data_IF_898398212464
#
_entry.id   IF_898398212464
#
_cell.length_a   1.000
_cell.length_b   1.000
_cell.length_c   1.000
_cell.angle_alpha   90.00
_cell.angle_beta   90.00
_cell.angle_gamma   90.00
#
_symmetry.space_group_name_H-M   'P 1'
#
loop_
_entity.id
_entity.type
_entity.pdbx_description
1 polymer ?
#
# COMPACT_ATOMS: atom_id res chain seq x y z
N UNK A 1 -1.22 20.97 5.71
CA UNK A 1 -2.06 19.70 5.32
C UNK A 1 -3.38 20.07 5.79
N UNK A 2 -4.28 20.82 5.26
CA UNK A 2 -5.45 21.68 5.63
C UNK A 2 -6.47 21.08 6.96
N UNK A 3 -6.00 21.83 7.85
CA UNK A 3 -6.78 21.33 8.81
C UNK A 3 -8.61 22.02 8.61
N UNK A 4 -9.43 20.77 8.30
CA UNK A 4 -10.71 20.58 7.77
C UNK A 4 -11.73 20.71 6.60
N UNK A 5 -10.52 20.17 5.83
CA UNK A 5 -10.85 19.56 4.13
C UNK A 5 -11.21 18.22 4.47
N UNK A 6 -12.12 17.70 3.80
CA UNK A 6 -12.91 16.65 3.86
C UNK A 6 -12.04 15.03 3.41
N UNK A 7 -11.17 14.83 4.05
CA UNK A 7 -10.02 13.58 3.82
C UNK A 7 -10.72 12.42 3.18
N UNK A 8 -12.33 11.66 2.98
CA UNK A 8 -12.48 10.85 2.47
C UNK A 8 -12.14 10.57 0.88
N UNK A 9 -11.56 9.33 0.88
CA UNK A 9 -10.94 8.38 0.09
C UNK A 9 -12.67 8.22 -0.72
N UNK A 10 -13.23 8.19 -1.88
CA UNK A 10 -13.76 7.36 -2.70
C UNK A 10 -13.60 6.16 -2.06
N UNK A 11 -14.98 5.08 -2.29
CA UNK A 11 -14.87 3.85 -1.71
C UNK A 11 -13.50 2.71 -2.51
N UNK A 12 -13.57 2.97 -3.97
CA UNK A 12 -12.69 2.89 -5.26
C UNK A 12 -11.17 3.22 -5.17
N UNK A 13 -10.95 4.45 -4.60
CA UNK A 13 -9.45 4.82 -4.03
C UNK A 13 -9.44 4.03 -2.61
N UNK A 14 -9.90 3.89 -1.92
CA UNK A 14 -9.53 2.89 -0.49
C UNK A 14 -9.12 1.59 -1.04
N UNK A 15 -9.87 1.06 -2.19
CA UNK A 15 -9.34 -0.55 -2.45
C UNK A 15 -8.29 -0.32 -3.37
N UNK A 16 -7.63 1.05 -3.95
CA UNK A 16 -6.62 0.93 -4.66
C UNK A 16 -5.43 0.96 -3.56
N UNK A 17 -5.81 1.58 -2.88
CA UNK A 17 -4.66 2.25 -1.29
C UNK A 17 -4.70 0.68 -0.42
N UNK A 18 -5.56 0.12 -0.40
CA UNK A 18 -5.63 -1.26 0.59
C UNK A 18 -4.78 -2.39 -0.79
N UNK A 19 -4.70 -2.09 -1.68
CA UNK A 19 -3.76 -3.05 -2.74
C UNK A 19 -2.35 -2.82 -3.20
N UNK A 20 -2.09 -1.77 -2.81
CA UNK A 20 -0.56 -1.07 -2.49
C UNK A 20 -0.28 -1.83 -1.16
N UNK A 21 -1.05 -1.47 -0.23
CA UNK A 21 -0.69 -2.39 1.32
C UNK A 21 -0.23 -3.40 1.01
N UNK A 22 -0.82 -4.14 0.24
CA UNK A 22 -0.91 -5.78 -0.32
C UNK A 22 0.67 -6.05 -0.92
N UNK A 23 0.93 -5.14 -1.64
CA UNK A 23 2.07 -5.22 -2.80
C UNK A 23 3.25 -4.14 -1.59
N UNK A 24 3.29 -3.24 -0.18
CA UNK A 24 3.77 -3.74 0.78
C UNK A 24 4.09 -4.23 1.66
N UNK A 25 3.47 -5.84 1.66
CA UNK A 25 3.75 -7.14 2.01
C UNK A 25 3.18 -6.67 4.18
N UNK A 26 2.87 -5.30 4.29
CA UNK A 26 1.96 -4.87 5.71
C UNK A 26 3.10 -4.20 6.48
N UNK A 27 4.41 -3.89 5.65
CA UNK A 27 5.40 -3.12 6.26
C UNK A 27 5.20 -1.88 6.80
N UNK A 28 4.09 -0.94 5.56
CA UNK A 28 3.40 -0.01 5.50
C UNK A 28 2.07 0.24 6.15
N UNK A 29 1.95 0.79 6.74
CA UNK A 29 0.41 1.73 7.83
C UNK A 29 -0.33 2.65 6.91
N UNK A 30 -1.21 2.63 6.49
CA UNK A 30 -2.26 3.92 6.53
C UNK A 30 -2.66 4.21 7.65
N UNK A 31 -3.00 5.50 7.73
CA UNK A 31 -3.88 6.39 8.63
C UNK A 31 -5.51 6.16 8.27
N UNK A 32 -5.87 5.53 7.54
CA UNK A 32 -7.31 5.74 7.05
C UNK A 32 -7.72 4.72 8.00
N UNK A 33 -6.99 3.40 8.70
CA UNK A 33 -7.65 2.79 9.43
C UNK A 33 -6.90 2.85 11.19
N UNK A 34 -6.60 3.98 11.22
CA UNK A 34 -6.19 4.77 12.77
C UNK A 34 -7.45 5.21 13.10
N UNK A 35 -7.61 5.63 14.62
CA UNK A 35 -8.33 7.02 15.41
C UNK A 35 -7.37 7.79 15.77
N UNK A 36 -7.82 9.06 15.15
CA UNK A 36 -8.64 9.46 14.05
C UNK A 36 -7.96 9.24 12.65
N UNK A 37 -8.98 8.94 11.90
CA UNK A 37 -8.92 8.59 10.50
C UNK A 37 -7.85 9.75 9.53
N UNK A 38 -6.73 9.68 9.01
CA UNK A 38 -5.92 10.48 8.71
C UNK A 38 -5.33 9.78 7.12
N UNK A 39 -6.35 10.13 6.33
CA UNK A 39 -6.05 9.38 4.54
C UNK A 39 -5.02 9.62 3.74
N UNK A 40 -4.39 11.07 4.05
CA UNK A 40 -2.92 11.05 3.65
C UNK A 40 -1.82 10.87 4.73
N UNK A 41 -2.00 10.45 5.94
CA UNK A 41 -0.52 9.73 6.85
C UNK A 41 -0.11 8.54 6.39
N UNK A 42 0.90 8.17 5.88
CA UNK A 42 1.15 6.46 6.17
C UNK A 42 2.80 5.94 6.85
N UNK A 43 2.98 5.29 7.84
CA UNK A 43 4.04 5.34 8.47
C UNK A 43 4.50 3.53 8.02
N UNK A 44 5.85 3.40 8.40
CA UNK A 44 6.96 2.22 8.06
C UNK A 44 6.19 1.17 9.74
N UNK A 45 5.74 -0.03 9.53
CA UNK A 45 4.64 -0.57 10.52
C UNK A 45 6.26 -1.32 11.47
N UNK A 46 7.37 -1.27 10.88
CA UNK A 46 8.53 -1.86 11.46
C UNK A 46 9.82 -1.23 11.81
N UNK A 47 10.57 -1.93 12.78
CA UNK A 47 11.77 -1.18 13.16
C UNK A 47 12.94 -0.94 11.93
N UNK A 48 13.77 0.16 12.23
CA UNK A 48 14.99 -0.06 11.23
C UNK A 48 15.84 -0.78 11.14
N UNK A 49 15.96 -1.39 9.91
CA UNK A 49 16.49 -2.50 9.40
C UNK A 49 16.11 -3.63 9.04
N UNK A 50 14.49 -3.65 9.70
CA UNK A 50 13.98 -5.18 9.14
C UNK A 50 13.75 -5.81 8.13
N UNK A 51 14.30 -6.73 8.02
CA UNK A 51 14.24 -7.70 6.15
C UNK A 51 13.24 -7.73 5.60
N UNK A 52 12.00 -7.36 6.12
CA UNK A 52 11.23 -7.94 5.14
C UNK A 52 10.88 -5.83 4.26
N UNK A 53 11.36 -5.29 5.13
CA UNK A 53 11.21 -4.15 4.65
C UNK A 53 12.45 -3.88 3.19
N UNK A 54 13.54 -4.63 4.02
CA UNK A 54 14.61 -4.19 2.78
C UNK A 54 14.42 -5.21 1.11
N UNK A 55 13.66 -6.00 1.52
CA UNK A 55 12.91 -6.99 0.49
C UNK A 55 12.22 -6.18 0.08
N UNK A 56 10.85 -5.84 0.52
CA UNK A 56 9.85 -4.60 0.01
C UNK A 56 10.55 -3.73 -1.24
N UNK A 57 11.71 -2.78 -0.49
CA UNK A 57 12.36 -1.86 -1.06
C UNK A 57 12.76 -2.27 -2.14
N UNK A 58 13.98 -3.41 -2.34
CA UNK A 58 14.45 -3.78 -3.51
C UNK A 58 13.20 -4.61 -4.21
N UNK A 59 12.42 -4.62 -4.34
CA UNK A 59 11.25 -5.56 -5.04
C UNK A 59 10.87 -4.25 -5.61
N UNK A 60 10.41 -2.81 -5.25
CA UNK A 60 10.23 -2.30 -5.69
C UNK A 60 10.65 -1.27 -6.45
N UNK A 61 12.26 -1.36 -6.22
CA UNK A 61 13.19 -0.49 -6.70
C UNK A 61 13.08 -0.64 -8.67
N UNK A 62 12.33 0.23 -9.11
CA UNK A 62 12.41 0.02 -10.81
C UNK A 62 13.51 0.93 -11.19
N UNK A 63 14.63 1.21 -10.74
CA UNK A 63 15.90 1.73 -10.92
C UNK A 63 16.64 0.39 -11.39
N UNK A 64 16.20 -0.90 -11.10
CA UNK A 64 16.94 -2.28 -10.86
C UNK A 64 16.51 -2.71 -12.02
N UNK A 65 15.30 -2.25 -12.52
CA UNK A 65 14.32 -2.89 -13.31
C UNK A 65 14.19 -2.31 -14.85
N UNK A 66 15.32 -1.49 -15.07
CA UNK A 66 15.22 -0.42 -16.46
C UNK A 66 15.41 -1.25 -17.77
N UNK A 67 15.85 -2.61 -17.52
CA UNK A 67 15.70 -3.77 -18.84
C UNK A 67 14.12 -4.59 -18.93
N UNK A 68 13.87 -4.47 -18.08
CA UNK A 68 12.14 -5.48 -18.14
C UNK A 68 11.18 -4.16 -18.35
N UNK A 69 11.05 -3.30 -17.99
CA UNK A 69 10.02 -2.46 -17.78
C UNK A 69 9.38 -2.49 -19.40
N UNK A 70 10.01 -2.16 -20.41
CA UNK A 70 9.48 -1.98 -21.59
C UNK A 70 8.96 -3.22 -22.45
N UNK A 71 9.15 -4.13 -21.94
CA UNK A 71 8.21 -5.87 -22.07
C UNK A 71 6.58 -5.94 -20.79
N UNK A 72 6.83 -4.93 -19.79
CA UNK A 72 6.19 -5.34 -18.46
C UNK A 72 4.98 -3.89 -18.27
N UNK A 73 5.33 -3.06 -18.92
CA UNK A 73 4.17 -1.87 -18.44
C UNK A 73 3.00 -2.37 -18.68
N UNK A 74 2.01 -2.15 -17.80
CA UNK A 74 0.79 -2.53 -17.92
C UNK A 74 0.39 -3.75 -16.82
N UNK A 75 1.27 -4.77 -16.94
CA UNK A 75 0.69 -5.70 -15.93
C UNK A 75 0.87 -5.70 -14.56
N UNK A 76 0.37 -4.58 -13.99
CA UNK A 76 -0.34 -4.43 -12.53
C UNK A 76 -1.46 -5.20 -11.92
N UNK A 77 -1.38 -6.00 -10.89
CA UNK A 77 -2.18 -7.46 -10.62
C UNK A 77 -3.59 -6.47 -10.54
N UNK A 78 -4.35 -7.41 -11.01
CA UNK A 78 -6.08 -6.88 -10.89
C UNK A 78 -6.35 -6.62 -9.39
N UNK A 79 -6.57 -5.05 -8.80
CA UNK A 79 -6.92 -5.16 -7.70
C UNK A 79 -8.25 -5.79 -7.11
N UNK A 80 -9.33 -6.05 -7.78
CA UNK A 80 -10.55 -6.86 -7.68
C UNK A 80 -10.34 -8.36 -7.70
N UNK A 81 -9.32 -9.21 -8.21
CA UNK A 81 -9.19 -10.43 -7.56
C UNK A 81 -9.70 -10.87 -6.63
N UNK A 82 -10.04 -12.14 -6.17
CA UNK A 82 -10.40 -12.55 -5.24
C UNK A 82 -9.25 -12.73 -4.09
N UNK A 83 -7.87 -13.06 -4.30
CA UNK A 83 -6.53 -13.69 -3.55
C UNK A 83 -6.18 -11.96 -3.31
N UNK A 84 -6.17 -10.97 -3.86
CA UNK A 84 -5.52 -9.65 -3.71
C UNK A 84 -6.69 -8.95 -2.45
N UNK A 85 -8.23 -8.84 -2.79
CA UNK A 85 -9.16 -8.73 -2.01
C UNK A 85 -9.07 -9.09 -0.31
N UNK A 86 -8.63 -10.67 -0.35
CA UNK A 86 -7.97 -11.11 0.79
C UNK A 86 -6.89 -10.88 1.26
N UNK A 87 -6.02 -10.73 1.06
CA UNK A 87 -4.83 -10.34 1.14
C UNK A 87 -5.01 -8.76 2.21
N UNK A 88 -5.60 -8.18 1.21
CA UNK A 88 -6.32 -6.19 1.24
C UNK A 88 -6.97 -6.43 2.72
N UNK A 89 -7.88 -7.09 3.20
CA UNK A 89 -8.79 -7.36 4.40
C UNK A 89 -7.54 -7.74 5.34
N UNK A 90 -6.78 -9.03 5.40
CA UNK A 90 -5.79 -9.42 6.43
C UNK A 90 -5.14 -8.05 6.75
N UNK A 91 -4.31 -6.96 5.99
CA UNK A 91 -3.90 -5.73 6.34
C UNK A 91 -5.01 -5.08 7.30
N UNK A 92 -5.94 -5.00 7.13
CA UNK A 92 -7.15 -4.23 7.75
C UNK A 92 -6.68 -4.25 9.26
N UNK A 93 -6.81 -2.69 10.30
CA UNK A 93 -6.27 -2.81 11.61
C UNK A 93 -7.42 -3.08 12.13
N UNK A 94 -8.50 -3.32 13.07
CA UNK A 94 -9.45 -2.94 13.70
C UNK A 94 -9.30 -1.70 14.45
N UNK A 95 -10.74 -1.20 14.84
CA UNK A 95 -10.88 -0.24 15.59
C UNK A 95 -11.00 -0.35 17.14
#
# INVERSE_FOLDING_TARGET
>A
YPLGGSEWLWPHHEVIVRDILVDCEGTVVWGGDLTPKWASHFHLAVRPGDKALARVAARLDTTRQTVLQLQAAGRVADPATPVRRNKARALGRPH
#
